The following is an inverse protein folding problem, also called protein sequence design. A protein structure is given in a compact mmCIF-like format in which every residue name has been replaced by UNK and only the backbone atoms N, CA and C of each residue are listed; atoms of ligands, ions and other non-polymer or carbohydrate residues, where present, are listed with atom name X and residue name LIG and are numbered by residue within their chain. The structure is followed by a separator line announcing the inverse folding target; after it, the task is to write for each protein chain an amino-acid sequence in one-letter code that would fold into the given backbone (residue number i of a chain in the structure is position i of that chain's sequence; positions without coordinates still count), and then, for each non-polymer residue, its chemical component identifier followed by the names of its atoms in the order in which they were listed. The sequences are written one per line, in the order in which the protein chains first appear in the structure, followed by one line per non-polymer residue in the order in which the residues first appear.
data_IF_336916447594
#
_entry.id   IF_336916447594
#
_cell.length_a   1.000
_cell.length_b   1.000
_cell.length_c   1.000
_cell.angle_alpha   90.00
_cell.angle_beta   90.00
_cell.angle_gamma   90.00
#
_symmetry.space_group_name_H-M   'P 1'
#
loop_
_entity.id
_entity.type
_entity.pdbx_description
1 polymer ?
#
# COMPACT_ATOMS: atom_id res chain seq x y z
N UNK A 1 9.00 6.54 17.56
CA UNK A 1 8.18 6.91 16.96
C UNK A 1 6.74 7.97 17.14
N UNK A 2 6.08 9.01 17.17
CA UNK A 2 4.60 9.76 17.35
C UNK A 2 4.14 10.13 16.07
N UNK A 3 3.91 9.87 15.12
CA UNK A 3 2.84 9.70 13.98
C UNK A 3 1.78 10.85 14.40
N UNK A 4 1.82 11.62 13.84
CA UNK A 4 0.15 12.78 14.11
C UNK A 4 -1.26 11.31 13.25
N UNK A 5 -2.27 11.98 13.93
CA UNK A 5 -3.60 11.27 13.33
C UNK A 5 -3.60 11.48 12.03
N UNK A 6 -3.21 12.65 11.69
CA UNK A 6 -3.29 13.35 10.38
C UNK A 6 -2.79 12.15 9.30
N UNK A 7 -1.37 11.98 9.97
CA UNK A 7 -0.33 11.31 9.16
C UNK A 7 -0.66 10.05 9.09
N UNK A 8 -1.21 9.61 9.85
CA UNK A 8 -2.18 7.44 9.93
C UNK A 8 -2.97 8.03 8.96
N UNK A 9 -4.21 9.07 8.87
CA UNK A 9 -5.32 9.13 8.18
C UNK A 9 -5.05 8.95 6.32
N UNK A 10 -4.32 9.97 6.03
CA UNK A 10 -3.60 10.13 4.77
C UNK A 10 -2.90 8.68 4.48
N UNK A 11 -2.05 7.84 5.49
CA UNK A 11 -1.53 6.57 4.76
C UNK A 11 -2.36 5.68 4.17
N UNK A 12 -3.42 5.68 5.61
CA UNK A 12 -4.34 5.04 5.17
C UNK A 12 -5.40 4.83 3.84
N UNK A 13 -5.47 6.15 3.88
CA UNK A 13 -6.85 6.70 2.92
C UNK A 13 -6.02 6.69 1.42
N UNK A 14 -4.68 6.85 1.33
CA UNK A 14 -3.80 6.69 -0.07
C UNK A 14 -3.61 5.27 -0.41
N UNK A 15 -3.65 3.94 0.78
CA UNK A 15 -3.05 2.52 0.56
C UNK A 15 -4.75 1.99 0.01
N UNK A 16 -5.84 2.62 1.08
CA UNK A 16 -6.96 2.15 0.31
C UNK A 16 -7.87 2.57 -1.15
N UNK A 17 -7.09 3.88 -1.52
CA UNK A 17 -7.23 4.00 -2.50
C UNK A 17 -6.64 3.17 -3.74
N UNK A 18 -5.45 2.53 -3.29
CA UNK A 18 -4.56 2.05 -4.61
C UNK A 18 -5.21 0.36 -4.47
N UNK A 19 -6.11 0.07 -3.72
CA UNK A 19 -6.59 -1.05 -3.31
C UNK A 19 -8.24 -1.26 -4.50
N UNK A 20 -8.95 0.10 -4.59
CA UNK A 20 -9.85 -0.11 -5.12
C UNK A 20 -9.64 0.88 -6.67
N UNK A 21 -8.09 1.20 -7.34
CA UNK A 21 -7.96 2.11 -8.36
C UNK A 21 -8.20 1.00 -9.77
N UNK A 22 -8.63 1.42 -10.56
CA UNK A 22 -8.58 0.76 -11.54
C UNK A 22 -7.47 0.29 -12.77
N UNK A 23 -6.41 1.25 -12.09
CA UNK A 23 -5.12 1.46 -12.86
C UNK A 23 -4.38 -0.21 -13.16
N UNK A 24 -4.21 -0.46 -14.53
CA UNK A 24 -3.51 -1.48 -14.55
C UNK A 24 -1.80 -2.06 -13.55
N UNK A 25 -1.77 -3.04 -12.94
CA UNK A 25 -0.27 -3.04 -12.70
C UNK A 25 0.97 -2.68 -13.81
N UNK A 26 1.98 -1.99 -13.34
CA UNK A 26 3.36 -1.70 -13.66
C UNK A 26 4.30 -1.57 -13.05
N UNK A 27 5.36 -2.40 -13.20
CA UNK A 27 6.65 -2.40 -12.65
C UNK A 27 7.88 -1.75 -13.48
N UNK A 28 7.11 -0.86 -14.33
CA UNK A 28 7.60 0.10 -15.21
C UNK A 28 8.92 -0.73 -16.60
N UNK A 29 8.59 -1.79 -16.07
CA UNK A 29 9.31 -2.66 -17.54
C UNK A 29 8.55 -3.22 -18.59
N UNK A 30 8.83 -3.21 -19.78
CA UNK A 30 7.99 -3.55 -20.82
C UNK A 30 8.44 -4.92 -22.07
N UNK A 31 9.50 -5.58 -21.34
CA UNK A 31 9.67 -6.87 -21.48
C UNK A 31 8.39 -7.65 -21.67
N UNK A 32 8.99 -9.30 -22.58
CA UNK A 32 7.54 -9.71 -22.52
C UNK A 32 7.15 -10.74 -20.92
N UNK A 33 8.12 -11.10 -20.28
CA UNK A 33 7.86 -11.76 -19.42
C UNK A 33 6.96 -10.59 -18.26
N UNK A 34 7.70 -9.89 -18.45
CA UNK A 34 6.98 -8.22 -17.17
C UNK A 34 5.60 -7.95 -17.20
N UNK A 35 5.15 -8.13 -18.98
CA UNK A 35 3.63 -7.50 -19.50
C UNK A 35 2.85 -8.72 -19.19
N UNK A 36 3.44 -10.17 -19.16
CA UNK A 36 2.68 -11.25 -18.89
C UNK A 36 2.66 -11.35 -17.39
N UNK A 37 3.62 -11.01 -16.47
CA UNK A 37 3.30 -10.82 -14.83
C UNK A 37 2.74 -10.10 -14.20
N UNK A 38 2.10 -8.64 -14.77
CA UNK A 38 1.64 -7.40 -15.11
C UNK A 38 0.05 -7.89 -15.05
N UNK A 39 -0.21 -8.61 -16.34
CA UNK A 39 -1.06 -9.25 -16.94
C UNK A 39 -1.88 -9.90 -15.83
N UNK A 40 -1.04 -10.99 -15.31
CA UNK A 40 -1.55 -12.22 -14.35
C UNK A 40 -2.58 -11.70 -13.52
N UNK A 41 -1.03 -10.51 -12.92
CA UNK A 41 -1.82 -9.96 -11.63
C UNK A 41 -2.87 -9.16 -11.37
N UNK A 42 -3.17 -8.19 -12.67
CA UNK A 42 -4.88 -7.82 -12.83
C UNK A 42 -5.71 -8.60 -13.44
N UNK A 43 -5.40 -9.87 -13.69
CA UNK A 43 -6.85 -11.21 -13.92
C UNK A 43 -7.04 -11.36 -12.57
N UNK A 44 -5.77 -11.40 -11.94
CA UNK A 44 -5.99 -12.12 -10.14
C UNK A 44 -6.74 -10.92 -9.20
N UNK A 45 -7.04 -9.41 -9.72
CA UNK A 45 -7.80 -8.80 -8.93
C UNK A 45 -9.18 -8.90 -8.90
N UNK A 46 -9.83 -8.49 -7.82
CA UNK A 46 -11.17 -9.01 -7.36
C UNK A 46 -11.64 -7.20 -6.87
N UNK A 47 -13.24 -7.45 -6.95
CA UNK A 47 -13.54 -6.27 -6.35
C UNK A 47 -13.58 -6.32 -4.99
N UNK A 48 -12.90 -4.88 -4.58
CA UNK A 48 -13.54 -4.62 -3.24
C UNK A 48 -14.43 -3.89 -3.18
N UNK A 49 -15.41 -4.36 -1.99
CA UNK A 49 -16.99 -3.58 -1.31
C UNK A 49 -16.18 -2.47 -0.45
N UNK A 50 -17.42 -1.67 -0.03
CA UNK A 50 -17.04 -0.46 0.99
C UNK A 50 -16.67 -1.04 2.03
N UNK A 51 -17.39 -2.02 2.70
CA UNK A 51 -16.95 -2.60 3.99
C UNK A 51 -15.97 -3.04 4.22
N UNK A 52 -15.15 -3.74 3.12
CA UNK A 52 -14.10 -4.50 2.98
C UNK A 52 -12.78 -3.30 3.32
N UNK A 53 -13.12 -2.64 2.15
CA UNK A 53 -12.40 -1.50 2.30
C UNK A 53 -12.25 -0.36 3.89
N UNK A 54 -13.47 -0.43 4.90
CA UNK A 54 -13.33 -0.04 5.62
C UNK A 54 -12.99 -0.62 6.94
N UNK A 55 -13.11 -2.24 6.90
CA UNK A 55 -12.05 -2.53 7.46
C UNK A 55 -10.66 -2.76 7.64
N UNK A 56 -10.57 -3.03 5.98
CA UNK A 56 -8.80 -2.45 5.67
C UNK A 56 -8.12 -1.18 6.04
N UNK A 57 -8.98 -0.27 6.25
CA UNK A 57 -8.89 1.34 6.69
C UNK A 57 -8.62 0.77 8.32
N UNK A 58 -9.29 0.48 8.84
CA UNK A 58 -8.98 0.55 10.30
C UNK A 58 -7.87 -0.61 11.05
N UNK A 59 -8.16 -1.86 10.42
CA UNK A 59 -6.70 -2.39 10.29
C UNK A 59 -5.35 -2.21 10.11
N UNK A 60 -5.56 -1.23 8.86
CA UNK A 60 -3.82 -0.87 8.73
C UNK A 60 -3.16 0.47 9.84
N UNK A 61 -4.49 1.17 9.93
CA UNK A 61 -4.41 2.23 11.04
C UNK A 61 -3.38 1.94 12.58
N UNK A 62 -4.61 0.41 12.65
CA UNK A 62 -3.98 0.28 13.94
C UNK A 62 -2.30 -0.52 13.95
N UNK A 63 -2.15 -1.28 12.83
CA UNK A 63 -1.07 -1.36 12.56
C UNK A 63 0.39 -0.44 12.51
N UNK A 64 0.08 0.51 11.70
CA UNK A 64 0.56 1.75 11.74
C UNK A 64 1.13 2.16 13.22
N UNK A 65 0.14 2.37 13.97
CA UNK A 65 -0.08 3.27 14.95
C UNK A 65 1.33 1.86 16.17
N UNK A 66 1.23 0.64 16.09
CA UNK A 66 1.83 -0.05 16.19
C UNK A 66 3.42 -0.01 15.81
N UNK A 67 3.86 -0.42 14.38
CA UNK A 67 4.87 -0.29 14.30
C UNK A 67 5.61 1.02 14.06
N UNK A 68 5.19 2.29 14.29
CA UNK A 68 5.32 3.33 14.93
C UNK A 68 6.17 3.57 16.57
N UNK A 69 5.26 2.58 17.10
CA UNK A 69 5.75 2.65 18.70
C UNK A 69 7.36 1.77 18.96
N UNK A 70 7.29 0.86 17.87
CA UNK A 70 8.30 -0.27 17.97
C UNK A 70 9.60 0.32 17.35
N UNK A 71 8.87 1.51 15.73
CA UNK A 71 10.23 2.11 15.24
C UNK A 71 10.90 2.88 15.34
N UNK A 72 12.06 3.52 15.24
CA UNK A 72 12.57 4.43 16.01
C UNK A 72 12.96 5.88 15.19
N UNK A 73 12.79 5.43 13.90
CA UNK A 73 13.20 6.34 12.57
C UNK A 73 11.53 6.54 11.62
N UNK A 74 11.33 5.14 11.29
CA UNK A 74 10.37 5.51 10.03
C UNK A 74 9.47 4.20 10.12
N UNK A 75 8.37 4.31 9.80
CA UNK A 75 7.32 3.02 8.90
C UNK A 75 7.40 2.52 7.49
N UNK A 76 7.54 1.43 6.93
CA UNK A 76 7.73 1.64 5.79
C UNK A 76 6.94 0.92 5.26
N UNK A 77 5.85 0.77 3.91
CA UNK A 77 5.39 -0.17 3.36
C UNK A 77 5.55 -0.15 1.95
N UNK A 78 5.47 -1.40 1.70
CA UNK A 78 6.33 -1.24 -0.03
C UNK A 78 5.53 -2.77 -0.33
N UNK A 79 5.47 -2.63 -1.95
CA UNK A 79 4.93 -3.42 -2.61
C UNK A 79 5.74 -3.84 -3.65
N UNK A 80 7.19 -4.55 -3.92
CA UNK A 80 7.86 -5.20 -4.66
C UNK A 80 7.26 -6.53 -4.85
N UNK A 81 6.16 -6.32 -6.28
CA UNK A 81 5.45 -7.31 -6.63
C UNK A 81 4.20 -8.01 -5.90
N UNK A 82 4.20 -7.80 -4.48
CA UNK A 82 3.27 -8.26 -3.60
C UNK A 82 3.72 -7.11 -2.00
N UNK A 83 2.60 -7.25 -1.57
CA UNK A 83 2.05 -6.45 -0.22
C UNK A 83 3.23 -6.86 0.89
N UNK A 84 3.90 -6.06 1.59
CA UNK A 84 5.01 -6.39 2.79
C UNK A 84 3.40 -6.56 3.68
N UNK A 85 4.53 -7.38 5.15
CA UNK A 85 3.67 -7.93 6.05
C UNK A 85 2.50 -6.85 6.50
N UNK A 86 2.65 -5.57 7.11
CA UNK A 86 1.55 -4.23 7.57
C UNK A 86 0.70 -4.80 6.34
N UNK A 87 0.53 -4.11 5.50
CA UNK A 87 -0.16 -4.20 4.02
C UNK A 87 -0.93 -5.64 4.13
N UNK A 88 -0.13 -6.97 4.15
CA UNK A 88 -1.07 -8.24 3.95
C UNK A 88 -1.75 -8.47 5.19
N UNK A 89 -1.47 -8.28 6.14
CA UNK A 89 -2.28 -8.56 7.48
C UNK A 89 -3.35 -7.91 7.48
N UNK A 90 -3.30 -6.44 6.91
CA UNK A 90 -4.51 -5.45 7.08
C UNK A 90 -5.20 -5.86 6.05
N UNK A 91 -4.94 -6.58 4.46
CA UNK A 91 -5.77 -6.83 3.58
C UNK A 91 -6.43 -8.68 3.93
N UNK A 92 -6.05 -9.85 4.68
CA UNK A 92 -6.28 -10.70 4.92
C UNK A 92 -7.35 -9.75 6.36
N UNK A 93 -7.25 -9.37 7.00
CA UNK A 93 -8.48 -9.26 8.16
C UNK A 93 -9.74 -8.93 7.37
N UNK A 94 -9.00 -7.99 6.02
CA UNK A 94 -10.21 -7.22 5.48
C UNK A 94 -10.69 -8.38 4.43
N UNK A 95 -10.29 -9.09 4.20
CA UNK A 95 -10.92 -10.25 3.22
C UNK A 95 -10.62 -9.70 1.85
N UNK A 96 -9.52 -9.27 1.77
CA UNK A 96 -8.59 -8.17 0.07
C UNK A 96 -7.86 -9.20 -0.01
N UNK A 97 -8.15 -9.58 -1.50
CA UNK A 97 -6.92 -10.42 -2.61
C UNK A 97 -5.64 -9.40 -2.21
N UNK A 98 -4.45 -10.12 -2.15
CA UNK A 98 -2.86 -9.50 -2.05
C UNK A 98 -3.07 -9.13 -3.90
N UNK A 99 -3.43 -9.69 -4.74
CA UNK A 99 -3.29 -8.94 -5.81
C UNK A 99 -3.99 -7.74 -6.31
N UNK A 100 -4.61 -7.28 -5.34
CA UNK A 100 -5.21 -5.64 -5.29
C UNK A 100 -4.11 -4.88 -4.87
N UNK A 101 -3.02 -5.41 -4.81
CA UNK A 101 -2.02 -3.92 -4.39
C UNK A 101 -1.02 -3.64 -5.85
N UNK A 102 -0.67 -2.64 -5.68
CA UNK A 102 -0.36 -2.42 -7.28
C UNK A 102 1.44 -2.68 -6.98
N UNK A 103 1.93 -3.07 -8.09
CA UNK A 103 3.06 -2.90 -8.14
C UNK A 103 4.59 -1.92 -7.95
N UNK A 104 5.73 -2.05 -7.34
CA UNK A 104 6.74 -1.26 -7.48
C UNK A 104 6.66 0.37 -6.40
N UNK A 105 5.34 0.36 -5.51
CA UNK A 105 4.84 1.25 -4.77
C UNK A 105 5.18 1.33 -3.49
N UNK A 106 5.56 1.92 -2.71
CA UNK A 106 6.57 2.23 -1.51
C UNK A 106 5.74 3.29 -0.71
N UNK A 107 5.37 3.35 0.42
CA UNK A 107 5.25 4.41 1.55
C UNK A 107 6.36 4.53 2.71
N UNK A 108 7.12 5.84 2.92
CA UNK A 108 7.54 6.05 4.00
C UNK A 108 6.75 6.67 4.81
N UNK A 109 6.80 6.41 6.38
CA UNK A 109 5.85 7.30 7.28
C UNK A 109 6.88 7.80 7.94
N UNK A 110 7.43 9.05 8.67
CA UNK A 110 8.20 9.71 9.67
C UNK A 110 7.67 10.96 10.57
N UNK A 111 7.95 11.14 11.56
CA UNK A 111 7.80 12.74 12.53
C UNK A 111 8.38 13.98 11.70
N UNK A 112 9.02 13.75 10.45
CA UNK A 112 10.13 15.17 9.81
C UNK A 112 9.11 14.96 8.70
N UNK A 113 8.90 13.57 8.09
CA UNK A 113 8.62 14.19 6.65
C UNK A 113 6.80 13.92 6.30
N UNK A 114 6.46 13.33 7.28
CA UNK A 114 5.08 12.78 7.43
C UNK A 114 5.12 11.59 6.52
N UNK A 115 3.57 11.82 5.87
CA UNK A 115 3.72 10.53 4.93
C UNK A 115 4.38 10.70 3.50
N UNK A 116 5.23 10.28 3.07
CA UNK A 116 5.69 10.28 1.85
C UNK A 116 5.88 8.65 0.90
N UNK A 117 5.01 9.24 -0.47
CA UNK A 117 5.00 7.86 -1.27
C UNK A 117 5.69 7.39 -2.22
N UNK A 118 5.81 6.75 -3.21
CA UNK A 118 6.70 6.29 -4.94
C UNK A 118 5.41 5.33 -5.03
N UNK A 119 4.89 6.09 -6.02
CA UNK A 119 3.39 5.24 -6.89
C UNK A 119 4.37 4.82 -8.33
N UNK A 120 5.12 3.50 -8.45
CA UNK A 120 5.89 3.07 -9.43
C UNK A 120 6.76 2.89 -9.36
N UNK A 121 7.55 2.20 -10.67
CA UNK A 121 9.20 2.13 -10.51
C UNK A 121 9.53 3.06 -10.75
N UNK A 122 10.96 3.46 -10.39
CA UNK A 122 11.21 4.93 -11.06
C UNK A 122 10.60 5.91 -10.54
N UNK A 123 9.83 6.17 -9.84
CA UNK A 123 8.59 7.14 -9.84
C UNK A 123 9.76 8.32 -8.28
N UNK A 124 9.30 9.33 -8.26
CA UNK A 124 10.14 10.13 -7.62
C UNK A 124 9.36 10.28 -6.24
N UNK A 125 9.68 10.49 -4.81
CA UNK A 125 8.93 10.58 -4.05
C UNK A 125 7.96 11.80 -3.34
N UNK A 126 6.95 12.04 -3.37
CA UNK A 126 6.14 12.94 -3.25
C UNK A 126 5.52 12.95 -1.83
N UNK A 127 5.24 13.75 -1.19
CA UNK A 127 4.56 13.95 -0.07
C UNK A 127 3.31 14.09 -0.19
N UNK A 128 2.29 13.20 0.68
CA UNK A 128 1.08 13.66 0.71
C UNK A 128 0.08 14.05 1.85
#
# INVERSE_FOLDING_TARGET
MNLTKETIEKAVSWWAGKLIDSQPHSNGDLGFSSVVECFLADAARQDVTLDQLNVFKKALGKRIEEAAKESVLSVVMECDYRPCRILAESADEAGISTANFPFKTAMFLSEKEGAVVKDGYGASWVRI
#
